data_IF_927261756860
#
_entry.id   IF_927261756860
#
_cell.length_a   1.000
_cell.length_b   1.000
_cell.length_c   1.000
_cell.angle_alpha   90.00
_cell.angle_beta   90.00
_cell.angle_gamma   90.00
#
_symmetry.space_group_name_H-M   'P 1'
#
loop_
_entity.id
_entity.type
_entity.pdbx_description
1 polymer ?
#
# COMPACT_ATOMS: atom_id res chain seq x y z
N UNK A 1 15.56 -5.50 -22.07
CA UNK A 1 14.98 -6.41 -21.32
C UNK A 1 15.23 -6.31 -19.91
N UNK A 2 16.59 -7.23 -19.67
CA UNK A 2 16.86 -7.31 -18.01
C UNK A 2 17.70 -6.74 -17.20
N UNK A 3 18.19 -5.43 -18.03
CA UNK A 3 18.55 -3.67 -17.21
C UNK A 3 17.13 -3.18 -17.07
N UNK A 4 16.29 -3.11 -16.96
CA UNK A 4 15.08 -2.43 -16.70
C UNK A 4 14.62 -3.22 -15.53
N UNK A 5 14.81 -4.71 -15.02
CA UNK A 5 14.17 -5.46 -14.47
C UNK A 5 15.40 -4.86 -12.97
N UNK A 6 16.58 -5.01 -13.41
CA UNK A 6 17.44 -4.37 -12.53
C UNK A 6 17.36 -3.35 -11.97
N UNK A 7 16.57 -2.41 -12.64
CA UNK A 7 17.35 -0.84 -12.35
C UNK A 7 15.46 -0.88 -11.67
N UNK A 8 14.66 -1.64 -11.93
CA UNK A 8 13.42 -1.79 -10.81
C UNK A 8 13.28 -2.04 -9.41
N UNK A 9 14.04 -3.25 -9.96
CA UNK A 9 14.50 -4.10 -8.23
C UNK A 9 14.99 -3.09 -7.37
N UNK A 10 16.22 -2.43 -7.82
CA UNK A 10 17.05 -1.38 -6.93
C UNK A 10 16.22 -0.66 -6.83
N UNK A 11 15.30 0.18 -7.53
CA UNK A 11 14.30 1.04 -6.72
C UNK A 11 13.19 0.86 -6.11
N UNK A 12 12.91 -0.58 -5.96
CA UNK A 12 12.29 -1.25 -4.80
C UNK A 12 12.73 -1.60 -3.69
N UNK A 13 14.16 -1.85 -3.87
CA UNK A 13 14.68 -2.50 -2.58
C UNK A 13 15.41 -1.08 -1.98
N UNK A 14 14.83 0.19 -2.44
CA UNK A 14 15.09 1.50 -1.32
C UNK A 14 13.54 2.41 -0.19
N UNK A 15 13.81 0.73 0.29
CA UNK A 15 12.63 0.66 1.08
C UNK A 15 13.92 0.98 2.78
N UNK A 16 14.18 2.14 2.80
CA UNK A 16 14.58 3.36 3.78
C UNK A 16 14.50 2.12 5.07
N UNK A 17 15.13 1.60 6.36
CA UNK A 17 14.74 0.81 7.32
C UNK A 17 13.72 2.35 7.82
N UNK A 18 12.61 2.20 8.40
CA UNK A 18 12.04 3.02 9.23
C UNK A 18 12.37 2.90 10.59
N UNK A 19 13.35 3.98 11.05
CA UNK A 19 14.04 4.43 11.99
C UNK A 19 12.94 3.59 13.59
N UNK A 20 13.43 2.59 14.19
CA UNK A 20 13.09 2.37 15.62
C UNK A 20 13.11 3.90 16.04
N UNK A 21 11.97 4.13 16.93
CA UNK A 21 11.57 5.16 17.89
C UNK A 21 12.03 4.75 19.13
N UNK A 22 13.11 4.95 19.99
CA UNK A 22 13.39 4.64 20.95
C UNK A 22 13.81 5.54 21.57
N UNK A 23 13.12 5.80 22.95
CA UNK A 23 13.42 6.43 24.07
C UNK A 23 15.02 6.18 25.33
N UNK A 24 15.64 7.16 25.60
CA UNK A 24 16.37 6.46 26.83
C UNK A 24 16.68 8.11 27.87
N UNK A 25 16.40 7.77 28.97
CA UNK A 25 16.79 8.73 30.20
C UNK A 25 18.51 8.37 30.71
N UNK A 26 18.71 9.52 30.83
CA UNK A 26 19.62 9.92 31.31
C UNK A 26 19.87 10.69 32.84
N UNK A 27 20.89 10.22 33.62
CA UNK A 27 20.75 11.35 34.70
C UNK A 27 21.77 12.38 34.67
N UNK A 28 21.68 13.22 35.27
CA UNK A 28 22.68 14.65 35.21
C UNK A 28 24.03 14.32 36.42
N UNK A 29 24.42 13.31 36.41
CA UNK A 29 25.78 12.51 37.50
C UNK A 29 25.98 11.28 36.85
N UNK A 30 27.26 11.40 36.75
CA UNK A 30 27.65 9.71 36.18
C UNK A 30 27.53 8.85 36.83
N UNK A 31 27.13 7.37 36.55
CA UNK A 31 26.73 6.29 37.40
C UNK A 31 26.15 6.42 38.09
N UNK A 32 24.58 6.95 37.72
CA UNK A 32 23.52 6.63 38.32
C UNK A 32 23.16 5.57 39.07
N UNK A 33 23.04 5.68 40.60
CA UNK A 33 22.49 4.34 41.40
C UNK A 33 21.72 4.20 41.85
N UNK A 34 20.58 4.55 40.93
CA UNK A 34 19.12 3.93 40.71
C UNK A 34 18.71 3.47 39.24
N UNK A 35 17.90 2.80 39.36
CA UNK A 35 17.12 2.28 37.91
C UNK A 35 15.94 2.97 37.61
N UNK A 36 15.32 2.95 36.24
CA UNK A 36 13.80 2.97 36.20
C UNK A 36 12.94 1.98 36.26
N UNK A 37 12.06 1.96 37.06
CA UNK A 37 11.34 1.44 37.33
C UNK A 37 9.87 1.74 38.43
N UNK A 38 8.38 0.82 38.16
CA UNK A 38 7.92 0.67 37.04
C UNK A 38 8.00 1.27 35.60
N UNK A 39 8.20 1.55 34.39
CA UNK A 39 8.21 2.11 33.20
C UNK A 39 6.75 1.85 32.22
N UNK A 40 5.62 2.58 32.15
CA UNK A 40 4.64 2.79 30.99
C UNK A 40 4.53 3.43 29.78
N UNK A 41 4.88 3.30 28.76
CA UNK A 41 4.44 4.12 27.81
C UNK A 41 3.49 4.10 26.87
N UNK A 42 2.24 4.88 27.12
CA UNK A 42 1.42 4.39 26.65
C UNK A 42 0.85 5.69 25.31
N UNK A 43 1.24 5.27 24.47
CA UNK A 43 0.76 6.01 22.60
C UNK A 43 -0.77 6.06 22.48
N UNK A 44 -1.49 6.83 22.51
CA UNK A 44 -3.32 7.12 22.31
C UNK A 44 -3.14 7.90 21.04
N UNK A 45 -3.49 6.37 20.06
CA UNK A 45 -3.47 6.77 18.73
C UNK A 45 -5.26 6.80 18.38
N UNK A 46 -5.26 8.18 17.33
CA UNK A 46 -7.09 8.36 17.35
C UNK A 46 -7.03 8.34 15.57
N UNK A 47 -8.64 8.45 14.83
CA UNK A 47 -8.93 8.19 13.89
C UNK A 47 -8.33 9.46 13.03
N UNK A 48 -7.87 10.69 13.76
CA UNK A 48 -7.49 11.94 12.80
C UNK A 48 -6.35 11.72 12.23
N UNK A 49 -5.80 10.72 13.14
CA UNK A 49 -4.35 10.56 13.05
C UNK A 49 -2.55 12.13 13.09
N UNK A 50 -3.85 12.21 13.79
CA UNK A 50 -2.93 14.06 14.63
C UNK A 50 -1.87 13.70 15.45
N UNK A 51 -1.15 14.48 15.90
CA UNK A 51 0.17 14.82 16.90
C UNK A 51 -0.55 13.51 18.22
N UNK A 52 0.13 12.50 18.49
CA UNK A 52 -0.02 11.15 19.47
C UNK A 52 0.27 11.50 20.75
N UNK A 53 -0.62 11.71 21.39
CA UNK A 53 -0.77 11.94 22.77
C UNK A 53 0.57 10.31 23.51
N UNK A 54 1.59 10.49 24.08
CA UNK A 54 2.04 9.78 24.87
C UNK A 54 2.30 10.05 26.16
N UNK A 55 1.51 9.24 27.06
CA UNK A 55 1.83 8.93 28.32
C UNK A 55 2.79 8.02 29.03
N UNK A 56 4.22 8.99 29.49
CA UNK A 56 5.39 8.15 30.01
C UNK A 56 4.92 8.42 31.37
N UNK A 57 4.82 6.73 32.09
CA UNK A 57 4.63 7.17 33.63
C UNK A 57 5.97 6.27 33.98
N UNK A 58 6.78 6.53 34.87
CA UNK A 58 8.04 6.02 35.55
C UNK A 58 7.86 6.41 37.20
N UNK A 59 8.84 5.31 38.02
CA UNK A 59 9.30 5.42 39.24
C UNK A 59 10.44 5.12 38.46
N UNK A 60 11.53 5.37 40.21
CA UNK A 60 13.21 5.56 40.51
C UNK A 60 13.04 4.46 41.12
N UNK A 61 13.83 3.07 40.87
CA UNK A 61 13.97 2.06 42.10
C UNK A 61 15.36 2.52 42.24
N UNK A 62 15.70 2.27 43.92
CA UNK A 62 16.50 2.41 44.75
C UNK A 62 17.37 1.18 44.68
N UNK A 63 18.65 1.30 45.00
CA UNK A 63 19.44 0.08 45.61
C UNK A 63 19.37 -0.40 46.59
N UNK A 64 19.08 -1.57 47.18
CA UNK A 64 19.25 -1.63 48.70
C UNK A 64 20.01 -0.80 49.29
N UNK A 65 19.73 -0.19 50.19
CA UNK A 65 20.15 0.55 51.47
C UNK A 65 20.26 1.96 51.24
N UNK A 66 19.82 2.16 49.82
CA UNK A 66 19.83 3.71 49.55
C UNK A 66 18.44 4.45 49.97
N UNK A 67 18.81 5.72 50.46
CA UNK A 67 17.64 6.72 50.55
C UNK A 67 17.41 7.39 49.21
N UNK A 68 15.87 7.98 49.19
CA UNK A 68 15.45 8.99 47.86
C UNK A 68 16.44 9.92 48.00
N UNK A 69 16.76 10.66 49.04
CA UNK A 69 17.39 12.11 49.28
C UNK A 69 18.88 11.95 48.39
N UNK A 70 19.57 10.91 48.41
CA UNK A 70 20.98 10.55 48.28
C UNK A 70 20.89 10.60 46.90
N UNK A 71 19.64 10.11 46.55
CA UNK A 71 20.04 10.02 44.47
C UNK A 71 19.30 11.48 44.17
N UNK A 72 19.16 12.64 45.18
CA UNK A 72 18.72 13.74 44.29
C UNK A 72 19.25 14.54 43.41
N UNK A 73 18.79 14.40 41.78
CA UNK A 73 19.39 14.83 40.58
C UNK A 73 18.40 14.96 39.58
N UNK A 74 18.46 15.96 38.79
CA UNK A 74 17.27 15.95 37.53
C UNK A 74 17.98 14.73 36.57
N UNK A 75 17.07 14.53 35.76
CA UNK A 75 16.71 13.29 34.55
C UNK A 75 16.78 13.94 34.11
N UNK A 76 17.53 13.37 32.48
CA UNK A 76 16.78 14.01 30.89
C UNK A 76 16.21 12.47 30.54
N UNK A 77 15.52 13.23 29.29
CA UNK A 77 14.85 12.30 28.60
C UNK A 77 14.97 12.67 26.86
N UNK A 78 15.81 11.97 26.35
CA UNK A 78 16.10 11.65 25.22
C UNK A 78 14.76 11.03 24.28
N UNK A 79 14.28 11.89 23.67
CA UNK A 79 12.98 11.53 22.83
C UNK A 79 13.32 11.36 21.09
N UNK A 80 12.91 10.24 20.13
CA UNK A 80 13.19 10.30 19.04
C UNK A 80 11.87 11.00 18.10
N UNK A 81 11.35 11.98 18.95
CA UNK A 81 10.17 12.60 18.00
C UNK A 81 10.06 14.00 18.42
N UNK A 82 9.55 15.11 17.47
CA UNK A 82 9.12 16.21 17.87
C UNK A 82 7.78 16.55 18.99
N UNK A 83 7.90 17.41 20.07
CA UNK A 83 6.97 17.98 20.96
C UNK A 83 6.16 18.72 20.16
N UNK A 84 4.89 18.27 19.77
CA UNK A 84 3.60 19.12 19.13
C UNK A 84 3.85 20.32 19.50
N UNK A 85 3.42 20.49 21.29
CA UNK A 85 2.81 22.14 21.61
C UNK A 85 3.21 21.49 23.15
N UNK A 86 3.37 22.47 24.00
CA UNK A 86 3.88 22.66 25.57
C UNK A 86 2.39 22.65 26.15
N UNK A 87 2.67 21.61 26.96
CA UNK A 87 1.51 21.29 28.49
C UNK A 87 1.23 22.31 29.37
N UNK A 88 2.08 23.17 29.35
CA UNK A 88 2.55 24.25 30.46
C UNK A 88 3.17 25.64 29.88
N UNK A 89 2.63 26.19 30.64
CA UNK A 89 2.68 27.93 30.05
C UNK A 89 4.50 27.76 30.44
N UNK A 90 5.10 29.22 29.63
CA UNK A 90 6.55 29.21 29.90
C UNK A 90 7.28 28.98 29.18
N UNK A 91 8.69 29.84 28.54
CA UNK A 91 9.56 29.71 27.47
C UNK A 91 10.63 28.03 28.35
N UNK A 92 11.11 27.71 27.42
CA UNK A 92 11.83 26.30 27.94
C UNK A 92 12.98 27.04 29.12
N UNK A 93 13.64 26.48 29.89
CA UNK A 93 15.17 26.95 30.44
C UNK A 93 16.08 27.06 29.39
N UNK A 94 16.99 28.13 29.51
CA UNK A 94 17.73 28.78 28.24
C UNK A 94 18.97 28.69 28.54
N UNK A 95 19.18 27.62 29.67
CA UNK A 95 20.32 26.80 29.87
C UNK A 95 20.30 25.47 28.69
N UNK A 96 19.32 25.10 28.51
CA UNK A 96 18.96 23.77 27.81
C UNK A 96 18.98 24.02 26.42
N UNK A 97 18.96 25.40 25.88
CA UNK A 97 18.60 26.07 24.20
C UNK A 97 19.85 26.61 24.15
N UNK A 98 20.54 26.31 24.97
CA UNK A 98 22.45 26.99 25.01
C UNK A 98 23.22 25.69 24.17
N UNK A 99 22.51 24.58 25.23
CA UNK A 99 23.63 23.55 25.79
C UNK A 99 23.07 22.86 24.01
N UNK A 100 22.00 22.73 23.59
CA UNK A 100 21.75 21.99 21.63
C UNK A 100 22.58 23.10 20.74
N UNK A 101 22.12 24.26 20.84
CA UNK A 101 22.92 25.21 20.02
C UNK A 101 24.37 25.18 20.04
N UNK A 102 24.63 25.09 21.52
CA UNK A 102 26.54 24.86 21.61
C UNK A 102 26.78 23.91 21.12
N UNK A 103 26.00 23.01 20.59
CA UNK A 103 26.63 21.63 20.01
C UNK A 103 26.40 21.59 18.38
N UNK A 104 25.57 22.61 17.75
CA UNK A 104 26.18 22.94 16.30
C UNK A 104 24.51 22.06 16.14
N UNK A 105 23.43 22.24 16.76
CA UNK A 105 22.27 21.53 16.58
C UNK A 105 21.17 22.88 16.46
N UNK A 106 20.09 22.73 15.41
CA UNK A 106 19.20 24.12 15.29
C UNK A 106 18.35 23.63 16.20
N UNK A 107 17.67 24.37 17.07
CA UNK A 107 16.32 24.81 17.67
C UNK A 107 15.10 24.55 16.72
N UNK A 108 13.78 23.87 16.70
CA UNK A 108 13.33 23.68 15.92
C UNK A 108 11.98 24.30 16.69
N UNK A 109 12.01 23.98 18.29
CA UNK A 109 10.66 24.55 19.41
C UNK A 109 11.67 24.11 20.40
N UNK A 110 10.62 24.98 20.90
CA UNK A 110 11.02 24.83 22.67
C UNK A 110 9.56 25.59 23.95
N UNK A 111 9.44 24.76 25.08
CA UNK A 111 9.01 24.65 26.05
C UNK A 111 8.34 24.36 27.57
N UNK A 112 7.77 23.80 28.08
CA UNK A 112 7.37 23.14 29.36
C UNK A 112 6.48 22.53 29.30
N UNK A 113 6.36 21.64 29.63
CA UNK A 113 5.53 19.86 29.99
C UNK A 113 5.19 19.77 31.46
N UNK A 114 4.26 19.13 31.27
CA UNK A 114 3.59 19.28 33.14
C UNK A 114 3.72 17.66 32.92
N UNK A 115 4.54 17.90 34.50
CA UNK A 115 4.71 16.51 35.25
C UNK A 115 3.41 16.68 36.26
N UNK A 116 2.95 15.17 36.23
CA UNK A 116 1.60 14.72 37.49
C UNK A 116 2.32 13.42 37.90
N UNK A 117 1.84 13.71 39.26
CA UNK A 117 1.93 12.08 40.14
C UNK A 117 0.22 11.74 40.21
N UNK A 118 0.83 9.88 40.42
CA UNK A 118 -0.37 9.35 40.92
C UNK A 118 0.14 7.97 41.82
N UNK A 119 -0.98 7.39 42.60
CA UNK A 119 -0.53 6.34 43.48
C UNK A 119 -0.48 5.17 42.23
N UNK A 120 1.20 4.23 42.66
CA UNK A 120 0.79 2.69 41.79
C UNK A 120 -0.15 2.45 41.79
N UNK A 121 -1.29 2.56 42.81
CA UNK A 121 -2.63 1.58 42.47
C UNK A 121 -4.01 2.02 41.36
N UNK A 122 -3.21 3.04 41.13
CA UNK A 122 -3.77 3.98 39.87
C UNK A 122 -3.57 3.54 38.53
N UNK A 123 -2.24 2.83 38.45
CA UNK A 123 -1.79 2.60 37.22
C UNK A 123 -2.63 1.87 36.33
N UNK A 124 -2.65 1.71 35.23
CA UNK A 124 -3.96 1.02 34.20
C UNK A 124 -5.38 1.95 34.38
N UNK A 125 -5.50 3.01 35.07
CA UNK A 125 -6.84 4.05 35.00
C UNK A 125 -6.34 4.72 33.93
N UNK A 126 -7.50 5.47 33.84
CA UNK A 126 -7.66 6.94 33.04
C UNK A 126 -7.30 8.17 33.58
N UNK A 127 -7.10 7.81 35.20
CA UNK A 127 -6.42 9.09 36.07
C UNK A 127 -4.96 9.20 35.33
N UNK A 128 -4.72 10.63 34.90
CA UNK A 128 -3.09 10.64 34.33
C UNK A 128 -2.52 11.38 36.14
N UNK A 129 -3.00 11.17 37.37
CA UNK A 129 -3.04 11.94 38.62
C UNK A 129 -2.83 13.36 38.86
N UNK A 130 -2.32 14.11 39.49
CA UNK A 130 -2.47 15.55 40.28
C UNK A 130 -1.23 16.23 39.74
N UNK A 131 -1.69 17.43 39.33
CA UNK A 131 0.06 17.90 38.62
C UNK A 131 0.90 18.68 40.17
N UNK A 132 2.22 18.35 39.88
CA UNK A 132 3.46 18.55 40.86
C UNK A 132 3.76 20.00 40.20
N UNK A 133 4.31 20.21 41.10
CA UNK A 133 4.58 22.33 41.52
C UNK A 133 6.24 22.28 40.32
N UNK A 134 6.31 21.36 39.95
CA UNK A 134 7.68 21.52 38.88
C UNK A 134 7.29 20.72 37.71
N UNK A 135 7.74 21.90 36.65
CA UNK A 135 7.48 21.64 35.16
C UNK A 135 9.34 21.18 34.75
N UNK A 136 8.88 20.45 33.45
CA UNK A 136 9.74 19.63 32.87
C UNK A 136 10.21 20.90 31.45
N UNK A 137 11.56 21.30 31.10
CA UNK A 137 11.78 21.63 30.23
C UNK A 137 12.08 21.09 29.15
N UNK A 138 11.51 21.49 27.81
CA UNK A 138 11.83 20.49 26.51
C UNK A 138 12.37 21.74 25.93
N UNK A 139 13.37 20.99 24.86
CA UNK A 139 14.26 21.47 23.39
C UNK A 139 14.32 20.47 22.15
N UNK A 140 12.94 21.14 21.20
CA UNK A 140 13.30 19.96 19.78
C UNK A 140 14.12 20.50 19.34
N UNK A 141 14.99 19.64 18.28
CA UNK A 141 15.91 20.28 17.68
C UNK A 141 16.56 19.35 16.39
N UNK A 142 17.12 19.75 15.53
CA UNK A 142 17.66 18.84 13.92
C UNK A 142 18.91 19.15 13.77
N UNK A 143 19.58 18.19 13.41
CA UNK A 143 21.11 18.42 12.81
C UNK A 143 20.89 19.66 11.35
N UNK A 144 21.63 20.53 11.26
CA UNK A 144 21.63 21.02 9.98
C UNK A 144 22.08 20.20 9.01
N UNK A 145 21.40 21.09 8.14
CA UNK A 145 21.74 20.09 6.57
C UNK A 145 21.93 18.90 6.14
N UNK A 146 21.06 18.39 7.29
CA UNK A 146 20.57 16.62 7.40
C UNK A 146 19.07 16.76 6.91
N UNK A 147 18.59 15.74 6.40
CA UNK A 147 17.37 15.09 6.13
C UNK A 147 16.74 14.19 7.46
N UNK A 148 17.45 14.56 8.70
CA UNK A 148 17.29 13.89 9.84
C UNK A 148 16.06 14.24 10.70
N UNK A 149 14.99 13.74 11.49
CA UNK A 149 13.93 13.67 11.71
C UNK A 149 14.49 14.35 13.06
N UNK A 150 13.30 15.60 13.61
CA UNK A 150 13.13 16.23 14.93
C UNK A 150 13.65 15.31 16.08
N UNK A 151 14.04 15.73 16.70
CA UNK A 151 14.06 14.63 17.83
C UNK A 151 14.00 15.99 19.25
N UNK A 152 13.21 15.30 20.77
CA UNK A 152 13.37 16.33 21.49
C UNK A 152 14.03 15.77 22.63
N UNK A 153 14.92 17.09 23.44
CA UNK A 153 15.31 16.92 24.57
C UNK A 153 14.81 17.09 25.99
N UNK A 154 14.04 16.71 26.62
CA UNK A 154 13.83 17.03 27.78
C UNK A 154 14.13 16.88 29.25
N UNK A 155 14.78 17.66 29.75
CA UNK A 155 14.79 17.88 31.26
C UNK A 155 13.73 17.89 32.07
N UNK A 156 13.80 16.85 33.31
CA UNK A 156 12.96 16.74 34.15
C UNK A 156 13.67 16.85 35.84
N UNK A 157 13.06 17.88 36.25
CA UNK A 157 13.31 18.54 37.50
C UNK A 157 13.45 17.05 38.64
N UNK A 158 14.29 17.27 39.35
CA UNK A 158 14.39 16.47 40.61
C UNK A 158 13.02 16.75 41.46
N UNK A 159 12.42 15.31 41.78
CA UNK A 159 10.93 15.93 42.89
C UNK A 159 11.04 14.54 43.97
N UNK A 160 11.03 14.73 44.96
CA UNK A 160 11.08 13.35 46.04
C UNK A 160 9.74 12.39 45.52
N UNK A 161 8.67 12.69 44.82
CA UNK A 161 7.82 12.00 44.12
C UNK A 161 8.41 11.03 43.52
N UNK A 162 9.79 11.13 42.57
CA UNK A 162 10.42 9.99 41.66
C UNK A 162 10.74 8.90 42.38
N UNK A 163 11.18 9.33 43.63
CA UNK A 163 11.96 8.41 44.31
C UNK A 163 11.05 7.31 45.32
N UNK A 164 9.46 7.75 45.33
CA UNK A 164 8.63 7.52 46.18
C UNK A 164 8.54 5.94 45.78
N UNK A 165 8.12 4.74 46.25
CA UNK A 165 7.67 3.63 45.44
C UNK A 165 6.33 3.39 45.36
N UNK A 166 5.34 4.53 46.17
CA UNK A 166 3.99 3.93 45.94
C UNK A 166 3.53 5.56 44.91
N UNK A 167 4.27 6.36 44.32
CA UNK A 167 4.31 6.96 43.66
C UNK A 167 4.43 7.11 41.94
N UNK A 168 3.97 6.80 41.32
CA UNK A 168 4.17 6.81 39.74
C UNK A 168 4.27 8.34 39.30
N UNK A 169 5.39 8.83 38.60
CA UNK A 169 5.55 10.33 37.91
C UNK A 169 4.92 9.91 36.47
N UNK A 170 4.10 10.94 35.73
CA UNK A 170 3.43 10.51 34.15
C UNK A 170 3.76 12.35 33.58
N UNK A 171 4.45 11.84 32.36
CA UNK A 171 4.99 13.00 31.95
C UNK A 171 4.05 12.89 30.09
N UNK A 172 3.24 14.17 29.80
CA UNK A 172 2.13 13.62 29.19
C UNK A 172 2.70 14.50 27.99
N UNK A 173 3.04 13.66 26.67
CA UNK A 173 3.82 14.72 25.30
C UNK A 173 2.94 14.23 24.35
N UNK A 174 2.56 15.12 23.93
CA UNK A 174 1.66 15.62 22.68
C UNK A 174 2.62 15.48 21.54
N UNK A 175 3.02 14.11 20.53
CA UNK A 175 4.13 14.30 20.00
C UNK A 175 3.70 13.91 18.34
N UNK A 176 4.57 14.66 17.49
CA UNK A 176 4.88 14.68 15.78
C UNK A 176 5.35 13.93 15.61
N UNK A 177 5.05 13.07 14.21
CA UNK A 177 5.55 12.30 13.12
C UNK A 177 5.89 10.93 14.37
N UNK A 178 4.92 10.51 15.21
CA UNK A 178 5.07 9.25 15.64
C UNK A 178 4.39 8.17 14.89
N UNK A 179 3.41 8.73 13.98
CA UNK A 179 2.83 7.92 12.55
C UNK A 179 3.80 8.30 11.83
N UNK A 180 4.35 7.22 11.03
CA UNK A 180 4.91 7.55 9.76
C UNK A 180 3.44 6.59 8.82
N UNK A 181 3.71 6.89 7.24
CA UNK A 181 3.23 6.82 6.08
C UNK A 181 3.96 5.70 6.29
N UNK A 182 3.33 4.23 5.61
CA UNK A 182 4.18 3.27 5.01
C UNK A 182 4.13 3.25 3.60
N UNK A 183 5.21 3.33 3.42
CA UNK A 183 5.94 3.40 1.89
C UNK A 183 4.94 2.23 1.10
N UNK A 184 4.13 2.47 0.26
CA UNK A 184 3.20 1.20 -0.59
C UNK A 184 2.76 2.36 -1.92
N UNK A 185 3.36 0.80 -2.99
CA UNK A 185 2.75 1.59 -3.99
C UNK A 185 1.64 2.28 -4.59
N UNK A 186 1.80 3.00 -5.84
CA UNK A 186 0.17 3.61 -5.79
C UNK A 186 -1.25 2.97 -6.15
N UNK A 187 -1.13 2.20 -6.02
CA UNK A 187 -1.76 0.52 -6.78
C UNK A 187 -2.35 0.39 -5.21
N UNK A 188 -1.33 0.16 -4.21
CA UNK A 188 -2.17 0.10 -2.88
C UNK A 188 -2.34 0.57 -2.58
N UNK A 189 -1.97 2.18 -2.40
CA UNK A 189 -2.91 3.33 -1.83
C UNK A 189 -4.41 3.35 -2.39
N UNK A 190 -4.37 2.72 -3.90
CA UNK A 190 -5.97 2.98 -4.18
C UNK A 190 -6.38 1.87 -3.79
N UNK A 191 -6.48 0.72 -3.92
CA UNK A 191 -7.25 -0.76 -3.17
C UNK A 191 -7.86 -0.69 -1.94
N UNK A 192 -6.46 0.04 -0.87
CA UNK A 192 -6.37 -0.66 0.43
C UNK A 192 -6.84 0.93 1.42
N UNK A 193 -6.29 2.01 1.02
CA UNK A 193 -5.91 3.09 1.11
C UNK A 193 -4.43 3.38 1.81
N UNK A 194 -4.13 4.51 2.40
CA UNK A 194 -2.89 5.05 3.42
C UNK A 194 -2.50 3.84 4.47
N UNK A 195 -1.49 3.29 4.92
CA UNK A 195 -1.58 2.35 5.77
C UNK A 195 -0.58 3.33 6.42
N UNK A 196 -0.74 3.16 7.85
CA UNK A 196 0.38 3.83 8.80
C UNK A 196 1.21 2.65 9.78
N UNK A 197 2.29 3.40 10.14
CA UNK A 197 2.90 2.74 11.13
C UNK A 197 2.64 3.55 12.20
N UNK A 198 2.63 2.94 13.63
CA UNK A 198 3.28 3.53 15.02
C UNK A 198 4.05 2.71 15.06
N UNK A 199 5.35 3.60 15.58
CA UNK A 199 6.43 3.04 16.81
C UNK A 199 6.64 3.70 17.51
N UNK A 200 7.06 2.52 18.77
CA UNK A 200 7.08 3.43 20.22
C UNK A 200 8.26 2.19 20.74
N UNK A 201 9.27 2.75 21.89
CA UNK A 201 10.66 2.21 21.93
C UNK A 201 10.98 2.47 23.25
N UNK A 202 12.13 1.46 24.00
CA UNK A 202 13.23 1.99 24.55
C UNK A 202 14.31 1.51 24.50
N UNK A 203 15.25 2.47 24.95
CA UNK A 203 16.68 1.71 24.36
C UNK A 203 17.15 2.19 22.94
N UNK A 204 16.25 2.15 21.78
CA UNK A 204 16.63 2.14 20.76
C UNK A 204 17.12 4.03 20.31
N UNK A 205 17.82 4.38 20.03
CA UNK A 205 18.24 5.80 19.51
C UNK A 205 18.27 6.20 18.16
N UNK A 206 17.99 4.54 17.57
CA UNK A 206 17.53 5.20 15.89
C UNK A 206 18.74 5.09 15.51
N UNK A 207 19.05 5.45 14.11
CA UNK A 207 20.25 5.34 13.05
C UNK A 207 21.04 7.02 13.28
N UNK A 208 22.79 6.59 13.73
CA UNK A 208 23.57 7.38 14.22
C UNK A 208 23.31 9.26 13.22
N UNK A 209 22.77 9.22 12.44
CA UNK A 209 22.37 10.27 11.51
C UNK A 209 21.54 11.04 12.61
N UNK A 210 20.57 10.77 13.27
CA UNK A 210 19.50 10.97 14.19
C UNK A 210 20.36 12.27 15.34
N UNK A 211 20.25 13.40 15.72
CA UNK A 211 20.81 14.21 16.95
C UNK A 211 20.98 13.92 17.67
N UNK A 212 20.28 12.35 18.24
CA UNK A 212 20.33 11.83 19.03
C UNK A 212 21.56 10.67 19.81
N UNK A 213 22.10 10.49 18.89
CA UNK A 213 23.00 9.89 18.78
C UNK A 213 24.63 10.28 19.41
N UNK A 214 24.59 11.70 19.12
CA UNK A 214 25.74 12.47 19.30
C UNK A 214 25.47 12.93 21.20
N UNK A 215 24.30 13.32 21.90
CA UNK A 215 23.79 13.57 23.37
C UNK A 215 24.13 12.35 23.64
N UNK A 216 23.69 11.22 23.29
CA UNK A 216 23.81 9.86 23.95
C UNK A 216 25.08 9.42 24.10
N UNK A 217 26.11 9.20 23.11
CA UNK A 217 27.40 9.01 23.26
C UNK A 217 28.46 9.86 23.94
N UNK A 218 27.95 10.91 23.60
CA UNK A 218 28.89 12.06 25.01
C UNK A 218 28.68 11.36 26.27
N UNK A 219 27.11 11.13 26.72
CA UNK A 219 27.00 10.93 28.23
C UNK A 219 26.18 9.64 28.94
N UNK A 220 27.08 8.38 27.53
CA UNK A 220 26.60 6.93 28.26
C UNK A 220 27.00 6.41 29.55
N UNK A 221 27.65 7.06 29.77
CA UNK A 221 27.80 7.17 31.43
C UNK A 221 27.24 7.22 32.00
N UNK A 222 26.25 8.18 31.76
CA UNK A 222 24.65 8.53 32.49
C UNK A 222 23.36 8.15 32.03
N UNK A 223 23.23 6.70 31.63
CA UNK A 223 22.27 6.25 31.07
C UNK A 223 21.98 5.82 32.52
N UNK A 224 20.18 5.82 32.59
CA UNK A 224 19.54 4.92 33.62
C UNK A 224 19.00 3.67 33.17
N UNK A 225 19.20 2.44 33.80
CA UNK A 225 18.90 1.43 33.06
C UNK A 225 17.66 1.17 33.71
N UNK A 226 17.02 -0.24 33.27
CA UNK A 226 15.60 -0.18 33.48
C UNK A 226 15.75 -1.37 34.93
N UNK A 227 14.80 -1.00 35.63
CA UNK A 227 14.82 -1.86 36.75
C UNK A 227 13.95 -3.16 36.26
N UNK A 228 14.20 -4.32 37.34
CA UNK A 228 13.91 -5.43 37.46
C UNK A 228 11.79 -5.54 37.07
N UNK A 229 11.60 -4.36 37.99
CA UNK A 229 10.17 -4.03 37.61
C UNK A 229 9.22 -4.61 36.27
N UNK A 230 8.12 -4.57 36.35
CA UNK A 230 7.14 -4.54 35.02
C UNK A 230 7.30 -2.79 34.16
N UNK A 231 7.38 -3.25 33.21
CA UNK A 231 7.41 -2.19 32.08
C UNK A 231 6.74 -2.92 30.85
N UNK A 232 6.04 -1.56 30.27
CA UNK A 232 5.04 -2.06 29.05
C UNK A 232 5.27 -0.60 28.47
N UNK A 233 5.05 -0.91 26.59
CA UNK A 233 4.99 -0.27 25.73
C UNK A 233 3.67 -0.56 25.13
N UNK A 234 2.50 0.19 25.33
CA UNK A 234 1.62 0.50 24.97
C UNK A 234 1.43 0.97 23.63
N UNK A 235 0.47 0.57 22.85
CA UNK A 235 -0.31 1.22 21.55
C UNK A 235 -1.60 1.44 21.91
N UNK A 236 -2.50 2.11 22.58
CA UNK A 236 -3.78 2.42 22.94
C UNK A 236 -4.86 3.27 20.99
N UNK A 237 -5.52 2.54 20.80
CA UNK A 237 -5.74 2.87 19.43
C UNK A 237 -7.15 3.48 20.09
N UNK A 238 -7.85 4.35 20.12
CA UNK A 238 -9.13 4.60 20.24
C UNK A 238 -10.77 4.54 19.91
N UNK A 239 -10.58 4.28 18.42
CA UNK A 239 -11.85 3.70 17.78
C UNK A 239 -11.42 2.06 17.33
N UNK A 240 -11.99 1.03 17.71
CA UNK A 240 -11.50 -0.39 16.97
C UNK A 240 -12.75 -0.71 16.06
N UNK A 241 -13.88 -0.19 15.89
CA UNK A 241 -14.67 -0.47 14.96
C UNK A 241 -14.34 -0.30 13.35
N UNK A 242 -13.70 0.88 13.49
CA UNK A 242 -12.83 1.51 12.21
C UNK A 242 -11.52 1.35 12.09
N UNK A 243 -11.02 0.34 12.69
CA UNK A 243 -9.31 0.03 12.94
C UNK A 243 -9.44 -1.19 12.50
N UNK A 244 -7.91 -1.32 11.41
CA UNK A 244 -7.74 -2.31 10.92
C UNK A 244 -6.47 -2.68 11.22
N UNK A 245 -5.68 -3.88 12.04
CA UNK A 245 -3.98 -4.07 12.63
C UNK A 245 -4.13 -5.06 11.50
N UNK A 246 -2.89 -4.89 10.70
CA UNK A 246 -2.11 -5.63 9.67
C UNK A 246 -1.29 -6.74 9.92
N UNK A 247 -0.65 -5.89 10.72
CA UNK A 247 0.81 -6.72 11.51
C UNK A 247 1.26 -6.00 12.46
N UNK A 248 1.83 -6.93 13.65
CA UNK A 248 2.30 -6.47 14.69
C UNK A 248 3.57 -7.01 14.69
N UNK A 249 4.83 -6.06 15.36
CA UNK A 249 6.10 -6.71 15.84
C UNK A 249 6.81 -6.00 17.31
N UNK A 250 7.38 -6.79 18.07
CA UNK A 250 8.01 -8.43 17.64
C UNK A 250 6.26 -9.21 17.57
N UNK A 251 6.76 -10.34 17.52
CA UNK A 251 5.56 -11.60 18.10
C UNK A 251 5.46 -11.86 19.56
N UNK A 252 5.59 -11.22 20.17
CA UNK A 252 5.90 -11.36 21.43
C UNK A 252 4.83 -10.14 22.34
N UNK A 253 4.59 -9.35 21.08
CA UNK A 253 3.73 -8.58 21.48
C UNK A 253 2.16 -9.20 21.85
N UNK A 254 1.25 -8.22 22.82
CA UNK A 254 0.14 -9.06 22.91
C UNK A 254 -1.07 -7.41 22.91
N UNK A 255 -1.83 -8.35 21.88
CA UNK A 255 -3.28 -7.53 21.46
C UNK A 255 -4.55 -7.94 22.20
N UNK A 256 -5.08 -7.01 22.77
CA UNK A 256 -6.66 -7.30 23.25
C UNK A 256 -7.07 -6.32 23.07
N UNK A 257 -8.57 -6.13 23.29
CA UNK A 257 -9.76 -5.46 23.56
C UNK A 257 -9.34 -4.12 24.86
N UNK A 258 -9.32 -2.79 24.41
CA UNK A 258 -9.58 -2.06 25.68
C UNK A 258 -10.55 -2.06 26.79
N UNK A 259 -9.95 -2.83 27.95
CA UNK A 259 -10.60 -2.60 29.40
C UNK A 259 -11.46 -1.24 30.18
N UNK A 260 -10.39 -0.15 29.52
CA UNK A 260 -10.58 1.14 29.92
C UNK A 260 -11.43 2.62 29.18
N UNK A 261 -11.83 2.00 27.90
CA UNK A 261 -12.71 2.48 27.16
C UNK A 261 -12.97 1.80 26.02
N UNK A 262 -14.28 1.86 26.05
CA UNK A 262 -15.31 0.79 25.33
C UNK A 262 -15.31 1.10 23.63
N UNK A 263 -14.68 0.18 22.68
CA UNK A 263 -14.53 0.07 21.54
C UNK A 263 -13.16 0.74 21.08
N UNK A 264 -12.35 0.64 22.29
CA UNK A 264 -11.11 0.45 22.17
C UNK A 264 -9.80 -0.60 22.03
N UNK A 265 -8.85 -0.36 21.40
CA UNK A 265 -8.05 -1.78 20.86
C UNK A 265 -6.43 -1.17 21.51
N UNK A 266 -5.94 -2.23 22.20
CA UNK A 266 -4.54 -2.21 23.12
C UNK A 266 -4.01 -3.10 22.68
N UNK A 267 -2.49 -2.89 22.08
CA UNK A 267 -1.31 -3.60 21.42
C UNK A 267 -0.01 -3.03 22.52
N UNK A 268 0.23 -4.52 23.15
CA UNK A 268 0.91 -4.06 24.35
C UNK A 268 2.36 -4.64 24.14
N UNK A 269 3.48 -4.46 24.61
CA UNK A 269 5.00 -5.19 24.65
C UNK A 269 5.18 -4.86 25.80
N UNK A 270 5.85 -6.26 26.64
CA UNK A 270 6.49 -6.09 28.03
C UNK A 270 7.77 -5.59 27.53
N UNK A 271 8.38 -4.84 28.64
CA UNK A 271 9.75 -4.63 28.36
C UNK A 271 10.79 -5.81 28.89
N UNK A 272 11.85 -6.03 28.98
CA UNK A 272 13.16 -7.15 29.40
C UNK A 272 13.60 -6.17 29.50
N UNK A 273 14.05 -6.23 31.40
CA UNK A 273 15.17 -5.48 31.94
C UNK A 273 16.63 -6.21 31.93
N UNK A 274 17.06 -7.15 31.41
CA UNK A 274 18.01 -7.96 30.97
C UNK A 274 18.35 -7.29 29.38
N UNK A 275 17.54 -6.61 28.45
CA UNK A 275 17.95 -6.45 27.03
C UNK A 275 17.57 -4.75 27.11
N UNK A 276 18.02 -4.14 28.00
CA UNK A 276 17.51 -2.31 27.95
C UNK A 276 18.94 -2.16 27.25
N UNK A 277 19.79 -2.57 26.65
CA UNK A 277 21.17 -1.86 26.08
C UNK A 277 21.12 -2.63 24.86
N UNK A 278 20.17 -3.41 24.36
CA UNK A 278 19.02 -3.77 23.12
C UNK A 278 17.61 -2.60 22.68
N UNK A 279 18.15 -2.33 22.01
CA UNK A 279 16.40 -1.70 21.40
C UNK A 279 15.40 -2.59 21.48
N UNK A 280 14.53 -2.19 22.22
CA UNK A 280 13.19 -2.58 22.31
C UNK A 280 12.06 -1.97 21.63
N UNK A 281 11.58 -2.43 20.93
CA UNK A 281 10.23 -1.60 20.48
C UNK A 281 9.28 -2.26 19.74
N UNK A 282 8.23 -1.67 20.25
CA UNK A 282 6.75 -2.22 19.22
C UNK A 282 6.79 -1.03 18.26
N UNK A 283 5.94 -1.50 17.20
CA UNK A 283 5.81 -1.41 16.09
C UNK A 283 4.37 -1.98 15.59
N UNK A 284 3.59 -1.57 15.08
CA UNK A 284 1.98 -1.28 14.74
C UNK A 284 1.93 -0.45 13.81
N UNK A 285 1.76 -1.74 12.56
CA UNK A 285 0.86 -2.07 11.39
C UNK A 285 -0.37 -1.56 11.05
N UNK A 286 -1.10 -0.34 11.16
CA UNK A 286 -2.66 -0.50 10.95
C UNK A 286 -3.18 0.72 9.48
N UNK A 287 -4.27 0.60 9.28
CA UNK A 287 -4.98 1.46 8.89
C UNK A 287 -6.56 1.82 9.58
N UNK A 288 -6.96 2.89 9.60
CA UNK A 288 -8.18 3.24 9.66
C UNK A 288 -9.12 3.48 8.28
N UNK A 289 -10.97 2.84 8.52
CA UNK A 289 -11.24 3.50 7.11
C UNK A 289 -12.55 3.72 7.71
N UNK A 290 -13.17 4.51 6.65
CA UNK A 290 -14.70 5.13 7.18
C UNK A 290 -15.43 4.26 6.87
N UNK A 291 -16.71 4.33 7.52
CA UNK A 291 -18.26 3.34 7.11
C UNK A 291 -17.81 1.83 8.05
N UNK A 292 -18.66 0.86 7.57
CA UNK A 292 -19.20 -0.30 8.78
C UNK A 292 -18.23 -1.12 8.16
N UNK A 293 -17.73 -0.83 7.01
CA UNK A 293 -16.66 -1.90 6.09
C UNK A 293 -15.71 -1.48 5.13
N UNK A 294 -14.39 -1.65 4.94
CA UNK A 294 -13.67 -1.48 3.72
C UNK A 294 -14.35 -1.46 2.75
N UNK A 295 -14.94 -0.77 1.67
CA UNK A 295 -15.57 -0.77 0.55
C UNK A 295 -14.71 -0.74 -0.63
N UNK A 296 -13.89 -0.49 -0.23
CA UNK A 296 -12.41 0.29 -1.47
C UNK A 296 -12.40 -0.93 -2.41
N UNK A 297 -11.70 -2.23 -1.77
CA UNK A 297 -11.50 -3.01 -2.64
C UNK A 297 -12.54 -4.13 -3.15
N UNK A 298 -13.69 -3.97 -2.68
CA UNK A 298 -14.77 -4.62 -3.34
C UNK A 298 -15.53 -3.77 -4.51
N UNK A 299 -15.78 -2.23 -4.34
CA UNK A 299 -16.06 -1.60 -5.37
C UNK A 299 -14.90 -1.42 -6.77
N UNK A 300 -13.67 -1.67 -6.41
CA UNK A 300 -12.95 -1.28 -7.09
C UNK A 300 -12.44 -3.00 -7.90
N UNK A 301 -12.91 -3.84 -7.29
CA UNK A 301 -13.11 -5.79 -7.83
C UNK A 301 -13.93 -4.90 -8.79
N UNK A 302 -15.22 -5.10 -8.57
CA UNK A 302 -16.65 -4.88 -9.42
C UNK A 302 -16.47 -3.99 -10.74
N UNK A 303 -15.62 -2.37 -10.35
CA UNK A 303 -15.11 -1.92 -11.60
C UNK A 303 -14.47 -2.01 -12.73
N UNK A 304 -13.19 -2.82 -11.94
CA UNK A 304 -12.50 -3.93 -13.10
C UNK A 304 -13.19 -4.95 -13.38
N UNK A 305 -13.99 -5.64 -13.00
CA UNK A 305 -14.68 -6.70 -13.66
C UNK A 305 -15.70 -6.13 -14.63
N UNK A 306 -16.41 -4.76 -14.48
CA UNK A 306 -16.91 -4.11 -15.34
C UNK A 306 -16.44 -3.76 -16.71
N UNK A 307 -15.28 -3.13 -16.48
CA UNK A 307 -14.23 -2.78 -17.28
C UNK A 307 -13.83 -3.69 -18.90
N UNK A 308 -13.31 -5.41 -17.88
CA UNK A 308 -12.75 -6.07 -18.82
C UNK A 308 -14.22 -6.38 -19.41
N UNK A 309 -14.95 -6.52 -18.60
CA UNK A 309 -16.66 -7.37 -19.37
C UNK A 309 -16.53 -6.83 -20.61
N UNK A 310 -16.85 -5.03 -20.59
CA UNK A 310 -17.47 -4.11 -21.19
C UNK A 310 -16.12 -4.12 -23.14
N UNK A 311 -14.99 -4.27 -22.34
CA UNK A 311 -13.64 -4.18 -23.36
C UNK A 311 -13.67 -5.36 -24.55
N UNK A 312 -14.21 -6.88 -23.54
CA UNK A 312 -14.45 -7.89 -24.41
C UNK A 312 -15.30 -7.54 -25.39
N UNK A 313 -16.73 -7.22 -24.96
CA UNK A 313 -17.89 -7.08 -25.79
C UNK A 313 -17.61 -5.84 -26.79
N UNK A 314 -16.70 -4.83 -26.33
CA UNK A 314 -16.62 -3.73 -27.68
C UNK A 314 -15.57 -4.19 -28.52
N UNK A 315 -14.12 -4.94 -28.51
CA UNK A 315 -13.94 -5.73 -29.15
C UNK A 315 -14.18 -6.52 -30.12
N UNK A 316 -15.46 -7.62 -29.51
CA UNK A 316 -16.33 -8.48 -30.26
C UNK A 316 -17.46 -8.15 -31.37
N UNK A 317 -17.46 -6.29 -30.84
CA UNK A 317 -18.69 -5.77 -31.36
C UNK A 317 -18.44 -5.13 -32.31
N UNK A 318 -16.71 -4.56 -32.44
CA UNK A 318 -16.18 -4.10 -33.59
C UNK A 318 -15.80 -4.81 -34.97
N UNK A 319 -15.17 -6.04 -34.54
CA UNK A 319 -15.52 -7.08 -35.22
C UNK A 319 -16.12 -7.97 -35.88
N UNK A 320 -17.52 -7.84 -35.37
CA UNK A 320 -18.94 -8.75 -35.71
C UNK A 320 -19.33 -7.25 -36.65
N UNK A 321 -19.19 -6.14 -35.93
CA UNK A 321 -19.83 -4.97 -37.30
C UNK A 321 -19.04 -4.59 -38.61
N UNK A 322 -17.63 -5.12 -38.69
CA UNK A 322 -16.81 -4.92 -39.91
C UNK A 322 -17.14 -6.37 -40.67
N UNK A 323 -17.81 -7.71 -40.04
CA UNK A 323 -18.23 -8.93 -40.78
C UNK A 323 -19.53 -8.59 -41.40
N UNK A 324 -20.16 -7.97 -40.42
CA UNK A 324 -21.97 -7.62 -41.00
C UNK A 324 -21.89 -6.66 -42.27
N UNK A 325 -20.81 -5.75 -41.82
CA UNK A 325 -20.69 -4.56 -43.05
C UNK A 325 -20.02 -5.22 -44.53
N UNK A 326 -19.45 -5.85 -44.39
CA UNK A 326 -18.62 -6.89 -45.67
C UNK A 326 -19.61 -7.60 -45.70
N UNK A 327 -21.04 -8.50 -45.28
CA UNK A 327 -21.99 -9.60 -45.51
C UNK A 327 -23.05 -8.21 -46.24
N UNK A 328 -23.38 -7.08 -45.82
CA UNK A 328 -23.96 -6.39 -46.47
C UNK A 328 -23.59 -5.70 -47.45
N UNK A 329 -22.14 -5.52 -47.79
CA UNK A 329 -21.84 -5.11 -49.25
C UNK A 329 -21.85 -6.48 -50.32
N UNK A 330 -21.46 -7.43 -49.68
CA UNK A 330 -22.18 -8.16 -50.75
C UNK A 330 -23.23 -8.96 -51.07
N UNK A 331 -24.36 -7.92 -50.17
CA UNK A 331 -25.55 -8.30 -50.30
C UNK A 331 -26.26 -7.37 -51.52
N UNK A 332 -25.41 -5.95 -51.16
CA UNK A 332 -26.19 -5.11 -52.24
C UNK A 332 -25.51 -5.59 -53.61
N UNK A 333 -24.09 -5.92 -53.75
CA UNK A 333 -23.55 -6.21 -55.46
C UNK A 333 -24.32 -7.65 -56.20
N UNK A 334 -24.90 -8.59 -54.57
CA UNK A 334 -25.66 -9.92 -55.45
C UNK A 334 -27.02 -8.81 -55.81
N UNK A 335 -27.45 -8.34 -54.86
CA UNK A 335 -29.24 -7.15 -54.96
C UNK A 335 -29.09 -6.87 -56.60
N UNK A 336 -27.85 -5.77 -57.05
CA UNK A 336 -27.57 -4.95 -58.24
C UNK A 336 -27.54 -6.31 -59.53
N UNK A 337 -26.69 -7.36 -59.54
CA UNK A 337 -26.73 -8.57 -60.26
C UNK A 337 -27.74 -9.01 -60.19
N UNK A 338 -29.12 -8.80 -59.62
CA UNK A 338 -30.62 -9.64 -59.63
C UNK A 338 -31.16 -8.91 -60.25
N UNK A 339 -31.43 -7.47 -60.53
CA UNK A 339 -31.73 -6.65 -61.23
C UNK A 339 -31.52 -6.40 -62.35
N UNK A 340 -30.30 -7.04 -62.73
CA UNK A 340 -30.15 -7.18 -64.22
C UNK A 340 -30.57 -8.14 -64.78
N UNK A 341 -32.22 -7.52 -65.32
CA UNK A 341 -32.71 -8.34 -66.52
C UNK A 341 -32.20 -8.56 -67.80
N UNK A 342 -31.44 -10.10 -67.78
CA UNK A 342 -31.49 -10.87 -69.04
C UNK A 342 -31.74 -12.39 -68.75
N UNK A 343 -32.68 -12.86 -69.45
CA UNK A 343 -32.58 -13.46 -71.00
C UNK A 343 -31.84 -14.40 -70.88
N UNK A 344 -32.79 -15.75 -71.40
CA UNK A 344 -32.27 -17.21 -71.21
C UNK A 344 -31.41 -17.35 -72.57
N UNK A 345 -29.87 -17.05 -72.50
CA UNK A 345 -29.21 -17.23 -73.94
C UNK A 345 -27.99 -17.84 -73.53
N UNK A 346 -27.82 -19.38 -73.37
CA UNK A 346 -26.74 -20.02 -73.70
C UNK A 346 -25.78 -19.71 -74.71
N UNK A 347 -24.69 -19.76 -74.09
CA UNK A 347 -23.41 -19.35 -74.97
C UNK A 347 -23.18 -20.40 -76.35
N UNK A 348 -23.09 -19.80 -77.38
CA UNK A 348 -22.54 -20.96 -79.01
C UNK A 348 -21.33 -21.36 -78.10
N UNK A 349 -21.13 -22.87 -78.94
CA UNK A 349 -20.04 -22.83 -78.62
C UNK A 349 -18.23 -22.57 -79.28
N UNK A 350 -18.84 -21.51 -79.92
CA UNK A 350 -17.15 -20.77 -80.00
C UNK A 350 -16.62 -19.88 -78.93
N UNK A 351 -17.48 -19.10 -78.26
CA UNK A 351 -17.76 -18.36 -77.00
C UNK A 351 -17.14 -19.36 -76.03
N UNK A 352 -17.46 -20.20 -75.58
CA UNK A 352 -16.94 -21.25 -74.13
C UNK A 352 -15.24 -21.59 -74.41
N UNK A 353 -14.93 -21.79 -75.67
CA UNK A 353 -13.58 -22.24 -75.66
C UNK A 353 -12.62 -20.80 -75.63
N UNK A 354 -12.89 -19.44 -76.24
CA UNK A 354 -12.36 -18.62 -75.94
C UNK A 354 -12.60 -17.34 -74.94
N UNK A 355 -13.77 -17.76 -73.75
CA UNK A 355 -13.72 -16.96 -72.95
C UNK A 355 -13.47 -17.56 -71.37
N UNK A 356 -13.34 -18.81 -71.25
CA UNK A 356 -13.05 -19.65 -69.92
C UNK A 356 -11.55 -20.11 -70.14
N UNK A 357 -10.70 -19.34 -69.67
CA UNK A 357 -9.17 -19.84 -68.79
C UNK A 357 -9.53 -20.60 -67.62
N UNK A 358 -8.11 -21.67 -68.21
CA UNK A 358 -8.32 -22.54 -66.83
C UNK A 358 -7.51 -21.57 -65.86
N UNK A 359 -8.81 -21.81 -64.22
CA UNK A 359 -7.95 -21.30 -62.78
C UNK A 359 -8.94 -19.86 -62.79
N UNK A 360 -10.32 -19.65 -63.30
CA UNK A 360 -11.49 -18.36 -63.36
C UNK A 360 -11.93 -19.44 -62.52
N UNK A 361 -12.56 -18.55 -61.17
CA UNK A 361 -12.93 -18.75 -59.98
C UNK A 361 -14.55 -18.99 -60.44
N UNK A 362 -15.34 -19.74 -59.44
CA UNK A 362 -16.61 -19.98 -59.56
C UNK A 362 -17.81 -18.80 -59.35
N UNK A 363 -17.30 -18.06 -58.68
CA UNK A 363 -18.12 -16.94 -58.35
C UNK A 363 -18.18 -16.04 -60.07
N UNK A 364 -17.19 -16.15 -60.59
CA UNK A 364 -16.90 -15.04 -61.85
C UNK A 364 -17.64 -15.96 -63.06
N UNK A 365 -17.77 -17.78 -62.94
CA UNK A 365 -18.93 -18.35 -63.84
C UNK A 365 -19.82 -18.24 -63.67
N UNK A 366 -20.33 -18.02 -62.49
CA UNK A 366 -22.19 -17.87 -62.24
C UNK A 366 -22.37 -16.64 -62.16
N UNK A 367 -21.07 -14.98 -62.09
CA UNK A 367 -21.66 -14.01 -62.26
C UNK A 367 -22.04 -14.08 -63.89
N UNK A 368 -21.19 -14.88 -64.80
CA UNK A 368 -20.84 -14.30 -66.09
C UNK A 368 -22.05 -15.40 -66.73
N UNK A 369 -22.62 -16.34 -66.62
CA UNK A 369 -23.45 -17.45 -67.29
C UNK A 369 -24.76 -17.63 -66.49
N UNK A 370 -24.79 -16.96 -65.37
CA UNK A 370 -26.10 -17.19 -64.08
C UNK A 370 -26.08 -18.17 -63.89
N UNK A 371 -26.56 -18.70 -62.74
CA UNK A 371 -27.10 -20.04 -62.09
C UNK A 371 -26.79 -21.57 -63.24
N UNK A 372 -26.03 -22.41 -62.63
CA UNK A 372 -26.07 -23.49 -63.39
C UNK A 372 -27.08 -24.42 -63.15
N UNK A 373 -27.40 -25.48 -64.54
CA UNK A 373 -28.52 -25.96 -64.35
C UNK A 373 -28.97 -27.31 -63.39
N UNK A 374 -27.45 -28.12 -63.48
CA UNK A 374 -27.19 -28.76 -62.40
C UNK A 374 -25.60 -28.46 -61.61
N UNK A 375 -25.65 -28.90 -60.38
CA UNK A 375 -24.30 -28.90 -59.75
C UNK A 375 -23.98 -30.35 -58.99
N UNK A 376 -22.95 -30.64 -59.40
CA UNK A 376 -21.98 -32.09 -58.74
C UNK A 376 -21.17 -32.06 -57.82
N UNK A 377 -21.16 -31.60 -56.52
CA UNK A 377 -19.86 -31.94 -55.69
C UNK A 377 -19.15 -33.73 -55.40
N UNK A 378 -18.52 -33.35 -55.98
CA UNK A 378 -18.09 -35.29 -55.55
C UNK A 378 -17.10 -35.26 -54.05
N UNK A 379 -18.11 -35.97 -53.47
CA UNK A 379 -17.45 -36.39 -52.03
C UNK A 379 -16.01 -36.79 -51.86
N UNK A 380 -15.72 -37.68 -52.75
CA UNK A 380 -14.25 -38.23 -52.54
C UNK A 380 -13.24 -38.01 -54.05
N UNK A 381 -12.58 -37.48 -54.83
CA UNK A 381 -11.65 -36.55 -53.63
C UNK A 381 -12.21 -35.42 -53.06
N UNK A 382 -12.13 -34.78 -52.15
CA UNK A 382 -12.67 -33.49 -51.53
C UNK A 382 -12.36 -32.54 -52.57
N UNK A 383 -12.96 -31.42 -52.76
CA UNK A 383 -12.56 -29.77 -53.73
C UNK A 383 -13.07 -30.24 -55.16
N UNK A 384 -13.59 -31.51 -55.98
CA UNK A 384 -13.57 -31.62 -57.24
C UNK A 384 -15.11 -31.31 -57.47
N UNK A 385 -15.59 -30.47 -57.89
CA UNK A 385 -17.00 -29.80 -58.54
C UNK A 385 -17.56 -29.85 -59.69
N UNK A 386 -18.37 -30.52 -60.49
CA UNK A 386 -18.99 -29.72 -61.21
C UNK A 386 -20.11 -29.53 -61.76
N UNK A 387 -20.27 -28.55 -62.83
CA UNK A 387 -20.89 -27.29 -62.77
C UNK A 387 -21.66 -27.57 -64.63
N UNK A 388 -22.92 -28.05 -64.34
CA UNK A 388 -23.84 -28.78 -65.65
C UNK A 388 -24.74 -27.20 -66.02
N UNK A 389 -24.44 -26.96 -67.52
CA UNK A 389 -25.03 -26.20 -68.54
C UNK A 389 -25.94 -26.52 -70.04
N UNK A 390 -27.02 -26.65 -69.84
CA UNK A 390 -28.24 -27.23 -70.61
C UNK A 390 -28.60 -26.46 -71.46
N UNK A 391 -28.83 -26.33 -73.02
CA UNK A 391 -29.32 -25.46 -73.87
C UNK A 391 -30.49 -26.26 -75.10
N UNK A 392 -31.51 -26.10 -75.14
CA UNK A 392 -32.21 -26.43 -76.47
C UNK A 392 -31.71 -25.05 -77.62
N UNK A 393 -31.18 -25.48 -78.62
CA UNK A 393 -31.58 -24.63 -79.66
C UNK A 393 -31.47 -25.12 -81.00
N UNK A 394 -33.16 -24.41 -81.66
CA UNK A 394 -33.59 -25.35 -83.21
C UNK A 394 -33.40 -26.86 -83.46
N UNK A 395 -33.43 -27.53 -82.31
CA UNK A 395 -33.43 -28.95 -82.81
C UNK A 395 -32.17 -29.81 -82.16
N UNK A 396 -31.12 -28.88 -81.40
CA UNK A 396 -30.16 -29.95 -80.90
C UNK A 396 -30.19 -29.08 -79.16
N UNK A 397 -29.82 -30.47 -78.54
CA UNK A 397 -29.80 -30.48 -77.39
C UNK A 397 -27.85 -30.00 -76.65
N UNK A 398 -27.43 -28.97 -76.19
CA UNK A 398 -26.09 -28.56 -76.07
C UNK A 398 -26.27 -28.95 -74.42
N UNK A 399 -25.10 -29.44 -73.92
CA UNK A 399 -24.66 -29.81 -72.46
C UNK A 399 -23.49 -29.52 -72.39
N UNK A 400 -23.08 -28.55 -71.43
CA UNK A 400 -21.57 -28.12 -71.16
C UNK A 400 -21.49 -27.99 -69.45
N UNK A 401 -20.14 -29.02 -69.34
CA UNK A 401 -19.64 -29.48 -68.02
C UNK A 401 -18.37 -28.81 -67.93
N UNK A 402 -18.18 -27.94 -67.04
CA UNK A 402 -17.58 -27.56 -66.18
C UNK A 402 -17.01 -28.11 -64.85
N UNK A 403 -15.86 -28.34 -65.14
CA UNK A 403 -15.39 -29.00 -63.59
C UNK A 403 -14.20 -28.05 -62.98
N UNK A 404 -14.63 -28.04 -61.95
CA UNK A 404 -13.45 -27.13 -60.77
C UNK A 404 -13.20 -27.92 -59.71
N UNK A 405 -11.89 -27.65 -59.79
CA UNK A 405 -10.90 -27.99 -58.55
C UNK A 405 -10.35 -26.63 -57.22
N UNK A 406 -10.93 -26.78 -56.30
CA UNK A 406 -10.86 -25.87 -55.15
C UNK A 406 -11.34 -24.60 -55.92
N UNK A 407 -12.41 -24.69 -56.39
CA UNK A 407 -13.17 -23.35 -56.68
C UNK A 407 -12.74 -22.96 -57.80
N UNK A 408 -11.68 -23.03 -58.92
CA UNK A 408 -11.65 -22.81 -59.95
C UNK A 408 -11.25 -23.96 -61.06
N UNK A 409 -12.13 -23.37 -62.53
CA UNK A 409 -11.74 -23.82 -63.25
C UNK A 409 -11.09 -24.82 -63.69
N UNK A 410 -10.79 -26.11 -63.85
CA UNK A 410 -9.42 -26.98 -64.10
C UNK A 410 -10.01 -27.77 -65.82
N UNK A 411 -11.34 -27.76 -66.09
CA UNK A 411 -11.58 -28.29 -67.62
C UNK A 411 -12.99 -27.95 -67.96
N UNK A 412 -12.99 -27.81 -69.29
CA UNK A 412 -14.67 -27.62 -69.67
C UNK A 412 -14.40 -28.21 -71.00
N UNK A 413 -15.83 -29.49 -70.61
CA UNK A 413 -16.00 -30.25 -71.55
C UNK A 413 -17.83 -29.91 -72.14
N UNK A 414 -17.74 -29.69 -73.31
CA UNK A 414 -18.48 -29.87 -74.46
C UNK A 414 -19.60 -31.26 -75.06
N UNK A 415 -20.32 -31.56 -74.39
CA UNK A 415 -21.51 -32.78 -74.66
C UNK A 415 -22.65 -32.18 -75.72
N UNK A 416 -22.28 -32.87 -76.84
CA UNK A 416 -23.73 -32.94 -78.04
C UNK A 416 -24.13 -34.21 -77.95
N UNK A 417 -25.77 -33.78 -77.57
CA UNK A 417 -26.37 -35.17 -78.31
C UNK A 417 -27.12 -34.94 -79.41
N UNK A 418 -26.32 -35.93 -80.20
CA UNK A 418 -27.40 -35.84 -81.46
C UNK A 418 -28.81 -36.32 -81.52
#
# INVERSE_FOLDING_TARGET
MIKSCVAIAAFLCAAAPTAGHGQVFLASRPHPEFLIGPLFVVANVSPGLGPVTVNLSWSLTLKPGQRGADINQDLYLLWPAEVAESTAPGLAEPQLTREVEGRGFAVTGSGRLLLRSRDRMQVGTVALGEPLDVLASYVAYTRPGGQTGSVTYIKIPWTPRLADQLAVVTLVLPLRGLIAPKATTWLDEFFWGRRQVITIGFGDLGPPALGLFSLYYERRDRVVHLAREYSLLIANFGDSDHLKIEEITPSTAVRRQSRVRAGGEVVALTLLPSQDVTAQSLRVLFHYFTGRINWRPVVISVLVLLVTNFAGVLMFSTDMSRRIKRRRRARRRFGAAAAATNGSSVPSRESLITLISVGTPYDEVVARFGRPDEEHERVTPPGRRTVIYRAANDGEQLEVAIELRDNRVTEVTCITSH
#
